data_IF_113404706630
#
_entry.id   IF_113404706630
#
_cell.length_a   1.000
_cell.length_b   1.000
_cell.length_c   1.000
_cell.angle_alpha   90.00
_cell.angle_beta   90.00
_cell.angle_gamma   90.00
#
_symmetry.space_group_name_H-M   'P 1'
#
loop_
_entity.id
_entity.type
_entity.pdbx_description
1 polymer ?
#
# COMPACT_ATOMS: atom_id res chain seq x y z
N UNK A 1 -5.09 -12.67 -7.80
CA UNK A 1 -5.59 -12.07 -6.20
C UNK A 1 -5.07 -10.92 -5.75
N UNK A 2 -5.59 -10.14 -5.34
CA UNK A 2 -4.92 -9.05 -4.64
C UNK A 2 -4.96 -8.96 -3.19
N UNK A 3 -3.52 -9.07 -2.66
CA UNK A 3 -3.22 -8.31 -1.52
C UNK A 3 -3.08 -7.09 -0.98
N UNK A 4 -4.00 -6.94 0.30
CA UNK A 4 -3.96 -5.57 0.81
C UNK A 4 -3.24 -5.29 1.78
N UNK A 5 -2.15 -4.25 1.54
CA UNK A 5 -1.10 -4.02 2.52
C UNK A 5 -1.19 -2.78 3.41
N UNK A 6 -1.97 -2.88 4.92
CA UNK A 6 -2.03 -1.66 5.89
C UNK A 6 -0.39 -0.97 5.83
N UNK A 7 -0.59 0.47 6.26
CA UNK A 7 1.24 0.29 6.79
C UNK A 7 2.10 0.67 5.12
N UNK A 8 1.58 0.61 4.18
CA UNK A 8 2.16 0.40 3.00
C UNK A 8 3.63 1.22 2.63
N UNK A 9 3.37 2.70 2.91
CA UNK A 9 4.89 3.59 3.14
C UNK A 9 5.49 3.39 3.84
N UNK A 10 5.42 2.70 5.37
CA UNK A 10 6.37 2.37 6.48
C UNK A 10 7.69 1.75 5.57
N UNK A 11 8.77 1.38 6.60
CA UNK A 11 10.00 1.03 6.35
C UNK A 11 9.71 -0.87 5.71
N UNK A 12 8.91 -1.43 6.76
CA UNK A 12 8.74 -2.83 6.56
C UNK A 12 7.15 -2.89 5.71
N UNK A 13 6.21 -2.35 5.70
CA UNK A 13 5.34 -2.41 4.28
C UNK A 13 6.18 -2.33 3.18
N UNK A 14 6.41 -1.30 3.16
CA UNK A 14 7.25 -0.59 1.64
C UNK A 14 7.95 -1.85 1.15
N UNK A 15 8.59 -2.75 2.03
CA UNK A 15 9.91 -3.53 1.70
C UNK A 15 8.69 -4.89 1.32
N UNK A 16 7.59 -5.00 2.21
CA UNK A 16 6.61 -6.70 2.14
C UNK A 16 6.15 -6.18 0.47
N UNK A 17 5.75 -4.97 0.58
CA UNK A 17 4.66 -4.54 -1.14
C UNK A 17 6.19 -4.55 -2.18
N UNK A 18 6.82 -4.13 -1.93
CA UNK A 18 7.81 -5.31 -2.70
C UNK A 18 8.10 -5.99 -3.44
N UNK A 19 8.51 -7.02 -2.12
CA UNK A 19 8.42 -8.59 -2.45
C UNK A 19 7.28 -9.45 -3.26
N UNK A 20 6.20 -8.88 -2.58
CA UNK A 20 5.06 -9.44 -3.25
C UNK A 20 5.12 -9.72 -4.78
N UNK A 21 5.32 -7.87 -4.82
CA UNK A 21 5.21 -7.67 -6.62
C UNK A 21 6.32 -8.27 -6.96
N UNK A 22 7.29 -8.00 -6.41
CA UNK A 22 8.11 -9.04 -7.57
C UNK A 22 8.16 -11.15 -7.52
N UNK A 23 7.63 -11.03 -6.90
CA UNK A 23 6.34 -12.30 -6.48
C UNK A 23 5.50 -12.52 -8.08
N UNK A 24 5.14 -10.85 -8.44
CA UNK A 24 3.55 -11.33 -9.33
C UNK A 24 2.52 -11.34 -9.21
N UNK A 25 2.31 -11.13 -7.25
CA UNK A 25 0.94 -10.30 -6.77
C UNK A 25 0.55 -9.09 -7.20
N UNK A 26 -0.29 -8.76 -7.48
CA UNK A 26 -1.16 -7.81 -7.20
C UNK A 26 -1.01 -7.15 -6.00
N UNK A 27 -0.45 -5.83 -5.79
CA UNK A 27 -0.60 -5.49 -4.12
C UNK A 27 -1.51 -4.11 -4.33
N UNK A 28 -2.26 -3.65 -2.84
CA UNK A 28 -3.23 -2.90 -2.85
C UNK A 28 -2.67 -2.29 -1.46
N UNK A 29 -1.70 -1.09 -1.55
CA UNK A 29 -1.10 -0.41 -0.17
C UNK A 29 -1.92 0.86 0.50
N UNK A 30 -2.34 0.47 2.01
CA UNK A 30 -2.71 1.27 2.32
C UNK A 30 -2.47 2.33 3.35
N UNK A 31 -2.43 3.51 3.86
CA UNK A 31 -1.08 4.55 4.31
C UNK A 31 -2.25 5.43 4.48
N UNK A 32 -1.79 6.32 5.92
CA UNK A 32 -2.31 7.38 5.90
C UNK A 32 -1.16 8.61 5.95
N UNK A 33 -0.28 8.35 5.72
CA UNK A 33 1.12 8.40 5.91
C UNK A 33 1.87 9.87 6.67
N UNK A 34 0.83 9.70 8.10
CA UNK A 34 1.93 10.33 8.70
C UNK A 34 2.62 9.64 9.68
N UNK A 35 3.13 8.21 9.49
CA UNK A 35 4.22 8.07 9.62
C UNK A 35 5.07 7.31 8.99
N UNK A 36 4.34 6.84 7.68
CA UNK A 36 5.06 6.19 6.60
C UNK A 36 5.81 7.66 5.32
N UNK A 37 6.24 7.04 4.67
CA UNK A 37 7.04 8.50 4.07
C UNK A 37 6.97 7.76 2.42
N UNK A 38 6.71 8.90 1.66
CA UNK A 38 6.26 8.46 0.02
C UNK A 38 7.30 7.53 -0.91
N UNK A 39 8.45 8.46 -0.24
CA UNK A 39 9.96 7.69 -0.61
C UNK A 39 10.11 6.30 -0.54
N UNK A 40 9.54 5.56 0.24
CA UNK A 40 9.63 4.26 0.45
C UNK A 40 8.73 3.56 -0.31
N UNK A 41 7.65 3.94 -1.23
CA UNK A 41 7.11 2.98 -1.98
C UNK A 41 7.17 4.04 -3.48
N UNK A 42 8.14 5.03 -4.11
CA UNK A 42 8.32 5.47 -4.75
C UNK A 42 8.77 5.06 -5.85
N UNK A 43 9.67 3.66 -5.90
CA UNK A 43 9.53 2.99 -6.86
C UNK A 43 8.60 1.99 -7.05
N UNK A 44 7.97 1.91 -6.32
CA UNK A 44 6.68 1.24 -6.66
C UNK A 44 5.24 1.66 -7.23
N UNK A 45 5.46 2.95 -7.57
CA UNK A 45 4.12 3.62 -7.62
C UNK A 45 4.08 4.00 -9.12
N UNK A 46 5.12 3.46 -10.38
CA UNK A 46 5.16 3.11 -11.66
C UNK A 46 4.78 1.72 -11.97
N UNK A 47 4.52 0.76 -10.74
CA UNK A 47 4.01 -0.79 -11.20
C UNK A 47 2.50 -0.94 -11.35
N UNK A 48 2.58 -1.75 -12.77
CA UNK A 48 1.08 -1.40 -13.02
C UNK A 48 0.32 -2.85 -11.83
N UNK A 49 1.29 -3.39 -11.02
CA UNK A 49 0.89 -4.60 -9.91
C UNK A 49 0.52 -3.82 -8.90
N UNK A 50 0.76 -2.31 -8.64
CA UNK A 50 0.78 -1.73 -7.03
C UNK A 50 -0.30 -0.47 -7.37
N UNK A 51 -1.07 -0.43 -6.33
CA UNK A 51 -1.73 0.86 -6.62
C UNK A 51 -1.59 1.21 -5.22
N UNK A 52 -1.97 2.35 -4.70
CA UNK A 52 -1.87 3.06 -3.00
C UNK A 52 -2.86 3.89 -2.48
N UNK A 53 -3.79 3.78 -1.69
CA UNK A 53 -4.66 4.68 -1.79
C UNK A 53 -4.32 5.19 0.13
N UNK A 54 -4.28 6.35 -0.06
CA UNK A 54 -4.13 7.23 1.24
C UNK A 54 -5.53 7.05 2.02
N UNK A 55 -5.50 6.21 3.32
CA UNK A 55 -6.82 6.47 4.13
C UNK A 55 -6.20 6.15 5.58
N UNK A 56 -6.95 6.62 6.10
CA UNK A 56 -6.71 6.61 7.87
C UNK A 56 -7.54 5.14 8.43
N UNK A 57 -6.90 4.00 8.34
CA UNK A 57 -8.04 2.93 8.06
C UNK A 57 -8.22 2.93 10.19
N UNK A 58 -7.70 3.54 10.98
CA UNK A 58 -8.08 3.46 12.03
C UNK A 58 -9.30 4.28 12.12
N UNK A 59 -9.47 5.23 10.80
CA UNK A 59 -10.38 6.43 11.44
C UNK A 59 -11.41 6.14 10.73
N UNK A 60 -11.26 5.44 8.94
CA UNK A 60 -12.37 5.25 8.48
C UNK A 60 -12.72 4.18 8.11
N UNK A 61 -11.91 3.06 8.94
CA UNK A 61 -12.28 1.87 8.52
C UNK A 61 -11.76 1.20 7.30
N UNK A 62 -12.04 -0.21 7.00
CA UNK A 62 -11.61 -0.74 5.76
C UNK A 62 -12.89 -0.53 4.37
N UNK A 63 -14.22 -0.12 5.55
CA UNK A 63 -14.68 0.19 4.14
C UNK A 63 -14.82 1.10 3.07
N UNK A 64 -13.94 2.13 3.63
CA UNK A 64 -13.73 2.87 2.81
C UNK A 64 -12.76 2.82 1.52
N UNK A 65 -12.61 1.22 1.46
CA UNK A 65 -11.75 0.65 0.35
C UNK A 65 -12.69 0.29 -0.65
N UNK A 66 -13.91 0.66 -0.13
CA UNK A 66 -15.10 -0.74 -1.39
C UNK A 66 -16.13 0.72 -1.81
N UNK A 67 -15.26 2.02 -1.38
CA UNK A 67 -16.23 3.16 -1.83
C UNK A 67 -16.26 3.86 -3.33
N UNK A 68 -15.24 2.99 -3.56
CA UNK A 68 -14.45 3.36 -5.30
C UNK A 68 -15.07 3.08 -6.39
#
# INVERSE_FOLDING_TARGET
MSILVTGAAGFIGSHLCKRLIDNGEFVIGVDNFKLGNKKNIEKLLGNKNFSIQEIDVAKEGLSALNSK
#
